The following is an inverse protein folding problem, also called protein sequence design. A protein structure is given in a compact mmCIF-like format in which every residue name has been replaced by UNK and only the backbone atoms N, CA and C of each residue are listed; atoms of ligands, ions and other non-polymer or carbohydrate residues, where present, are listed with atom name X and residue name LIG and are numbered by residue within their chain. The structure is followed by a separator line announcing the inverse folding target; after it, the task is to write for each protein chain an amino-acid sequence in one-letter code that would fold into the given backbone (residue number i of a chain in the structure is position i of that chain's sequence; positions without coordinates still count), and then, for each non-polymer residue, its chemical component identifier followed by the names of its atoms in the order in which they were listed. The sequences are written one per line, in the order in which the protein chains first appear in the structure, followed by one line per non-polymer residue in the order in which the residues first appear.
data_IF_510615625339
#
_entry.id   IF_510615625339
#
_cell.length_a   1.000
_cell.length_b   1.000
_cell.length_c   1.000
_cell.angle_alpha   90.00
_cell.angle_beta   90.00
_cell.angle_gamma   90.00
#
_symmetry.space_group_name_H-M   'P 1'
#
loop_
_entity.id
_entity.type
_entity.pdbx_description
1 polymer ?
#
# COMPACT_ATOMS: atom_id res chain seq x y z
N UNK A 1 -71.93 -50.66 -8.23
CA UNK A 1 -70.89 -49.99 -8.40
C UNK A 1 -70.19 -49.43 -7.14
N UNK A 2 -69.17 -49.95 -6.65
CA UNK A 2 -67.88 -51.23 -7.39
C UNK A 2 -67.43 -51.71 -6.00
N UNK A 3 -67.36 -52.57 -5.92
CA UNK A 3 -66.58 -53.23 -4.65
C UNK A 3 -65.22 -52.94 -4.19
N UNK A 4 -65.66 -51.93 -3.01
CA UNK A 4 -64.16 -52.13 -2.54
C UNK A 4 -63.33 -53.50 -2.20
N UNK A 5 -62.41 -53.93 -3.15
CA UNK A 5 -61.81 -55.32 -2.71
C UNK A 5 -61.47 -55.14 -1.55
N UNK A 6 -61.75 -55.60 -0.79
CA UNK A 6 -61.26 -55.92 1.08
C UNK A 6 -59.80 -56.60 0.85
N UNK A 7 -58.53 -55.81 1.35
CA UNK A 7 -57.65 -56.73 1.26
C UNK A 7 -57.93 -57.67 1.90
N UNK A 8 -57.40 -58.60 1.76
CA UNK A 8 -57.77 -60.31 2.42
C UNK A 8 -56.45 -60.08 3.41
N UNK A 9 -56.72 -60.04 5.17
CA UNK A 9 -56.08 -60.29 6.03
C UNK A 9 -56.24 -61.71 6.38
N UNK A 10 -55.53 -62.72 5.32
CA UNK A 10 -54.63 -63.83 5.74
C UNK A 10 -53.35 -63.66 5.55
N UNK A 11 -53.45 -63.17 6.98
CA UNK A 11 -51.96 -62.83 7.39
C UNK A 11 -51.92 -63.44 8.77
N UNK A 12 -51.09 -64.31 9.23
CA UNK A 12 -51.14 -65.25 10.23
C UNK A 12 -50.69 -63.94 11.42
N UNK A 13 -51.51 -64.55 12.66
CA UNK A 13 -51.63 -63.96 14.00
C UNK A 13 -50.07 -62.62 13.65
N UNK A 14 -49.31 -63.53 13.34
CA UNK A 14 -47.18 -63.10 13.72
C UNK A 14 -47.38 -61.91 12.63
N UNK A 15 -48.02 -62.20 11.35
CA UNK A 15 -48.24 -60.60 10.05
C UNK A 15 -48.92 -59.56 10.67
N UNK A 16 -50.01 -59.99 11.29
CA UNK A 16 -51.13 -58.24 12.20
C UNK A 16 -50.43 -57.99 13.25
N UNK A 17 -49.79 -58.39 14.07
CA UNK A 17 -48.64 -57.94 14.95
C UNK A 17 -47.31 -57.50 14.83
N UNK A 18 -46.46 -58.12 13.62
CA UNK A 18 -45.75 -57.40 12.75
C UNK A 18 -46.48 -56.15 12.32
N UNK A 19 -47.41 -55.87 11.49
CA UNK A 19 -48.16 -54.48 11.17
C UNK A 19 -48.44 -53.77 12.27
N UNK A 20 -48.95 -53.87 13.48
CA UNK A 20 -49.28 -53.05 14.82
C UNK A 20 -47.87 -52.73 15.22
N UNK A 21 -46.60 -53.70 15.43
CA UNK A 21 -45.18 -53.05 15.68
C UNK A 21 -44.47 -51.96 14.85
N UNK A 22 -44.86 -52.50 13.42
CA UNK A 22 -44.01 -51.73 12.35
C UNK A 22 -44.66 -50.36 12.32
N UNK A 23 -46.17 -50.30 12.50
CA UNK A 23 -46.92 -49.27 12.73
C UNK A 23 -46.83 -48.07 13.73
N UNK A 24 -46.28 -48.50 15.07
CA UNK A 24 -45.78 -48.05 16.02
C UNK A 24 -44.18 -47.47 16.13
N UNK A 25 -43.31 -48.42 15.52
CA UNK A 25 -42.28 -47.75 15.48
C UNK A 25 -42.12 -47.35 14.15
N UNK A 26 -42.68 -47.23 13.03
CA UNK A 26 -42.29 -46.44 12.17
C UNK A 26 -42.38 -44.81 12.50
N UNK A 27 -43.47 -44.08 12.95
CA UNK A 27 -42.85 -42.76 13.70
C UNK A 27 -42.00 -42.59 14.77
N UNK A 28 -41.93 -43.48 15.36
CA UNK A 28 -40.59 -43.25 16.38
C UNK A 28 -38.85 -42.85 15.65
N UNK A 29 -38.87 -44.20 14.65
CA UNK A 29 -37.47 -44.01 13.60
C UNK A 29 -37.57 -42.26 12.55
N UNK A 30 -38.86 -42.50 12.11
CA UNK A 30 -39.01 -41.03 11.17
C UNK A 30 -38.71 -39.91 12.62
N UNK A 31 -39.23 -39.91 13.54
CA UNK A 31 -38.85 -38.66 14.62
C UNK A 31 -37.79 -38.58 15.07
N UNK A 32 -37.08 -39.84 15.09
CA UNK A 32 -35.37 -39.53 15.31
C UNK A 32 -34.77 -39.42 14.40
N UNK A 33 -35.24 -39.63 12.95
CA UNK A 33 -34.41 -39.59 11.77
C UNK A 33 -34.36 -37.85 11.43
N UNK A 34 -35.54 -37.47 12.10
CA UNK A 34 -35.73 -36.05 11.65
C UNK A 34 -34.87 -35.11 12.27
N UNK A 35 -34.66 -35.63 13.74
CA UNK A 35 -34.11 -34.63 14.98
C UNK A 35 -33.15 -34.74 14.81
N UNK A 36 -32.00 -35.69 14.31
CA UNK A 36 -30.42 -36.15 14.35
C UNK A 36 -30.06 -35.54 13.22
N UNK A 37 -30.84 -35.67 12.10
CA UNK A 37 -30.20 -34.98 10.73
C UNK A 37 -29.62 -33.62 10.80
N UNK A 38 -30.41 -32.60 11.06
CA UNK A 38 -30.62 -31.37 11.30
C UNK A 38 -29.35 -30.64 12.78
N UNK A 39 -29.11 -31.77 13.49
CA UNK A 39 -28.17 -31.36 14.32
C UNK A 39 -27.00 -31.92 13.88
N UNK A 40 -26.78 -32.95 12.85
CA UNK A 40 -25.33 -32.98 12.49
C UNK A 40 -24.94 -31.99 11.32
N UNK A 41 -25.65 -31.73 10.65
CA UNK A 41 -25.56 -30.41 9.59
C UNK A 41 -24.69 -29.11 10.06
N UNK A 42 -25.24 -28.91 10.91
CA UNK A 42 -24.71 -27.54 11.80
C UNK A 42 -23.63 -28.16 12.72
N UNK A 43 -22.63 -29.02 12.73
CA UNK A 43 -21.37 -29.42 13.32
C UNK A 43 -20.66 -29.47 12.02
N UNK A 44 -21.26 -29.65 10.89
CA UNK A 44 -20.04 -29.69 9.10
C UNK A 44 -20.13 -28.28 8.69
N UNK A 45 -21.17 -27.21 9.23
CA UNK A 45 -20.61 -25.96 8.48
C UNK A 45 -19.29 -24.77 9.74
N UNK A 46 -19.65 -25.21 10.93
CA UNK A 46 -19.08 -24.58 11.83
C UNK A 46 -17.23 -25.24 11.70
N UNK A 47 -17.37 -26.37 11.06
CA UNK A 47 -15.91 -27.26 10.09
C UNK A 47 -14.81 -26.05 9.85
N UNK A 48 -15.64 -25.81 8.93
CA UNK A 48 -15.40 -24.98 7.52
C UNK A 48 -14.75 -23.40 7.78
N UNK A 49 -15.86 -23.31 8.69
CA UNK A 49 -15.67 -21.13 9.01
C UNK A 49 -14.10 -21.30 10.01
N UNK A 50 -13.58 -22.40 10.84
CA UNK A 50 -12.84 -22.40 11.29
C UNK A 50 -11.82 -22.95 10.85
N UNK A 51 -11.76 -23.57 9.48
CA UNK A 51 -10.31 -23.69 8.80
C UNK A 51 -9.94 -22.34 7.74
N UNK A 52 -10.88 -21.85 7.41
CA UNK A 52 -10.65 -20.43 6.52
C UNK A 52 -9.94 -19.48 7.82
N UNK A 53 -10.90 -19.11 9.12
CA UNK A 53 -10.48 -18.42 10.00
C UNK A 53 -8.50 -18.71 10.21
N UNK A 54 -8.25 -19.58 10.28
CA UNK A 54 -6.90 -20.22 10.61
C UNK A 54 -6.39 -19.93 9.53
N UNK A 55 -6.15 -20.52 8.35
CA UNK A 55 -5.49 -20.03 7.19
C UNK A 55 -5.32 -18.31 6.73
N UNK A 56 -6.49 -17.43 7.35
CA UNK A 56 -6.12 -15.92 7.38
C UNK A 56 -5.23 -15.72 8.67
N UNK A 57 -5.38 -16.37 9.91
CA UNK A 57 -4.74 -15.89 10.80
C UNK A 57 -2.85 -16.42 10.56
N UNK A 58 -3.16 -17.60 9.82
CA UNK A 58 -1.53 -18.35 9.56
C UNK A 58 -0.94 -17.38 8.22
N UNK A 59 -1.72 -16.72 7.82
CA UNK A 59 -1.33 -15.49 6.52
C UNK A 59 -0.54 -14.34 6.71
N UNK A 60 -1.72 -13.83 8.23
CA UNK A 60 -1.51 -12.73 9.22
C UNK A 60 -0.16 -12.93 10.20
N UNK A 61 -0.11 -13.78 10.70
CA UNK A 61 0.98 -14.26 11.45
C UNK A 61 2.22 -14.16 10.79
N UNK A 62 2.26 -14.54 9.27
CA UNK A 62 3.38 -15.28 8.57
C UNK A 62 4.34 -13.27 8.12
N UNK A 63 2.61 -12.76 7.56
CA UNK A 63 3.01 -11.22 7.90
C UNK A 63 3.38 -10.56 8.52
N UNK A 64 3.35 -10.42 10.26
CA UNK A 64 3.21 -10.10 11.43
C UNK A 64 4.90 -10.51 12.03
N UNK A 65 5.46 -11.84 11.36
CA UNK A 65 6.54 -12.19 11.46
C UNK A 65 7.86 -11.57 10.97
N UNK A 66 7.37 -10.48 10.37
CA UNK A 66 8.49 -9.82 9.31
C UNK A 66 8.68 -8.36 10.55
N UNK A 67 7.08 -7.53 10.92
CA UNK A 67 7.40 -7.23 11.93
C UNK A 67 8.48 -6.64 12.30
N UNK A 68 9.01 -7.75 13.72
CA UNK A 68 10.14 -7.62 14.87
C UNK A 68 11.20 -7.24 14.00
N UNK A 69 11.57 -7.82 12.83
CA UNK A 69 12.37 -7.34 11.55
C UNK A 69 12.91 -6.24 11.19
N UNK A 70 11.66 -5.37 11.26
CA UNK A 70 11.67 -4.08 10.68
C UNK A 70 11.78 -3.29 12.11
N UNK A 71 11.52 -3.71 13.01
CA UNK A 71 11.54 -2.43 14.51
C UNK A 71 13.14 -2.84 14.97
N UNK A 72 13.42 -3.88 14.72
CA UNK A 72 14.84 -4.34 15.03
C UNK A 72 15.93 -3.31 14.09
N UNK A 73 15.71 -3.71 12.66
CA UNK A 73 15.73 -2.34 11.82
C UNK A 73 15.62 -0.79 11.91
N UNK A 74 14.48 -0.35 12.79
CA UNK A 74 14.37 0.99 13.02
C UNK A 74 15.17 1.35 14.23
N UNK A 75 15.23 0.72 15.45
CA UNK A 75 16.08 1.02 16.39
C UNK A 75 17.84 1.03 15.89
N UNK A 76 17.75 0.24 15.14
CA UNK A 76 19.51 -0.03 14.59
C UNK A 76 19.61 1.33 13.78
N UNK A 77 18.77 2.25 13.13
CA UNK A 77 18.82 2.85 12.48
C UNK A 77 18.78 4.43 12.94
N UNK A 78 17.85 4.26 14.28
CA UNK A 78 17.77 5.33 15.58
C UNK A 78 19.16 5.74 15.90
N UNK A 79 20.01 4.75 16.15
CA UNK A 79 20.84 4.59 16.71
C UNK A 79 22.12 4.79 16.10
N UNK A 80 22.50 5.04 14.44
CA UNK A 80 23.49 4.89 13.78
C UNK A 80 23.56 6.51 13.57
N UNK A 81 25.02 7.01 13.72
CA UNK A 81 25.42 8.51 13.61
C UNK A 81 25.38 9.27 12.46
N UNK A 82 25.65 7.63 11.14
CA UNK A 82 25.00 8.04 10.11
C UNK A 82 23.35 8.31 9.81
N UNK A 83 22.31 7.99 10.21
CA UNK A 83 21.20 8.73 10.56
C UNK A 83 21.02 9.91 10.41
N UNK A 84 22.09 11.00 10.97
CA UNK A 84 22.46 11.97 11.20
C UNK A 84 22.44 12.46 9.66
N UNK A 85 23.39 11.80 8.98
CA UNK A 85 23.71 12.20 7.64
C UNK A 85 22.56 12.34 6.39
N UNK A 86 21.25 11.67 6.96
CA UNK A 86 20.28 11.65 6.32
C UNK A 86 18.84 12.52 6.49
N UNK A 87 19.06 13.26 7.46
CA UNK A 87 18.19 14.50 7.98
C UNK A 87 18.83 15.90 7.12
N UNK A 88 18.23 16.80 7.30
CA UNK A 88 18.69 18.10 6.64
C UNK A 88 19.41 18.42 7.65
N UNK A 89 20.53 19.34 7.57
CA UNK A 89 21.88 19.59 9.04
C UNK A 89 21.32 21.06 8.74
N UNK A 90 21.25 21.70 10.37
CA UNK A 90 20.69 23.03 10.29
C UNK A 90 20.52 23.09 11.79
N UNK A 91 21.19 24.20 12.29
CA UNK A 91 20.68 24.78 13.90
C UNK A 91 19.38 25.60 13.58
N UNK A 92 19.03 26.01 12.90
CA UNK A 92 17.71 26.45 12.80
C UNK A 92 16.50 25.82 11.29
N UNK A 93 15.75 25.97 10.87
CA UNK A 93 14.91 25.92 10.12
C UNK A 93 15.25 26.93 9.34
N UNK A 94 15.05 27.79 8.96
CA UNK A 94 15.73 29.20 7.94
C UNK A 94 17.42 28.11 7.65
N UNK A 95 18.37 28.40 8.65
CA UNK A 95 19.57 27.82 7.62
C UNK A 95 19.30 26.62 6.96
N UNK A 96 19.06 25.67 7.77
CA UNK A 96 18.88 24.56 6.91
C UNK A 96 17.74 24.15 5.72
N UNK A 97 16.80 25.39 5.55
CA UNK A 97 16.23 26.18 3.70
C UNK A 97 17.27 26.57 2.74
N UNK A 98 18.00 27.29 3.97
CA UNK A 98 18.98 28.07 3.25
C UNK A 98 20.40 26.94 2.34
N UNK A 99 20.63 26.10 3.02
CA UNK A 99 21.52 24.87 2.62
C UNK A 99 21.23 24.19 1.73
N UNK A 100 20.04 23.64 1.90
CA UNK A 100 19.06 22.87 1.03
C UNK A 100 19.04 23.65 -0.22
N UNK A 101 18.42 25.21 -0.69
CA UNK A 101 18.43 26.12 -1.40
C UNK A 101 19.86 25.75 -2.21
N UNK A 102 20.76 26.49 -1.49
CA UNK A 102 22.27 26.42 -2.11
C UNK A 102 22.92 25.36 -2.90
N UNK A 103 22.33 23.71 -2.20
CA UNK A 103 22.73 22.82 -2.74
C UNK A 103 21.74 22.38 -3.99
N UNK A 104 20.52 22.61 -3.90
CA UNK A 104 19.64 22.44 -4.71
C UNK A 104 20.08 22.97 -6.15
N UNK A 105 20.48 24.60 -6.46
CA UNK A 105 21.30 25.48 -6.89
C UNK A 105 22.62 24.84 -7.63
N UNK A 106 23.14 24.22 -6.66
CA UNK A 106 24.47 23.40 -7.38
C UNK A 106 24.31 22.32 -8.09
N UNK A 107 23.41 21.79 -7.48
CA UNK A 107 23.22 19.92 -8.23
C UNK A 107 22.61 20.61 -9.84
N UNK A 108 21.53 21.75 -10.23
CA UNK A 108 21.29 21.69 -11.41
C UNK A 108 22.70 22.65 -11.93
N UNK A 109 23.38 23.71 -11.36
CA UNK A 109 24.58 23.61 -11.99
C UNK A 109 25.61 23.22 -12.74
N UNK A 110 25.59 22.16 -12.01
CA UNK A 110 26.78 21.11 -12.30
C UNK A 110 26.37 19.97 -12.96
N UNK A 111 25.10 20.05 -13.51
CA UNK A 111 24.52 19.37 -14.34
C UNK A 111 24.46 19.83 -15.81
N UNK A 112 24.55 21.46 -15.60
CA UNK A 112 24.82 22.32 -16.99
C UNK A 112 23.49 22.60 -17.20
N UNK A 113 22.52 22.88 -15.78
CA UNK A 113 21.22 23.10 -16.25
C UNK A 113 21.48 24.57 -16.06
N UNK A 114 20.46 25.68 -16.47
CA UNK A 114 20.30 26.98 -16.26
C UNK A 114 18.94 27.17 -14.89
N UNK A 115 19.39 27.80 -14.12
CA UNK A 115 18.82 27.62 -12.98
C UNK A 115 18.11 29.17 -13.03
N UNK A 116 16.79 29.00 -13.29
CA UNK A 116 16.12 30.41 -13.11
C UNK A 116 15.72 30.94 -11.49
N UNK A 117 15.39 30.53 -10.91
CA UNK A 117 14.75 30.78 -9.42
C UNK A 117 14.55 29.61 -8.55
N UNK A 118 15.13 29.92 -7.13
CA UNK A 118 14.81 28.84 -5.88
C UNK A 118 14.46 29.77 -4.89
N UNK A 119 13.16 28.90 -4.48
CA UNK A 119 12.31 29.76 -3.16
C UNK A 119 11.90 28.70 -2.08
N UNK A 120 12.23 29.15 -1.37
CA UNK A 120 11.59 28.43 0.69
C UNK A 120 9.89 28.47 0.09
N UNK A 121 9.51 27.18 0.40
CA UNK A 121 8.07 27.39 0.44
C UNK A 121 7.13 27.69 1.87
N UNK A 122 8.09 26.95 3.08
CA UNK A 122 8.39 27.01 4.41
C UNK A 122 8.49 25.56 4.88
N UNK A 123 7.93 25.91 6.14
CA UNK A 123 8.62 25.06 7.17
C UNK A 123 7.49 24.29 8.43
N UNK A 124 7.05 22.99 8.14
CA UNK A 124 6.40 22.40 8.45
C UNK A 124 6.58 21.36 9.61
N UNK A 125 6.15 21.53 10.86
CA UNK A 125 6.35 20.80 11.76
C UNK A 125 5.15 19.53 12.42
N UNK A 126 5.84 18.08 12.22
CA UNK A 126 5.13 17.11 12.54
C UNK A 126 5.64 15.99 12.83
N UNK A 127 5.21 15.44 13.93
CA UNK A 127 5.65 14.26 15.29
C UNK A 127 7.19 14.61 15.01
N UNK A 128 7.96 16.00 15.26
CA UNK A 128 8.91 15.77 16.37
C UNK A 128 10.20 16.23 15.16
N UNK A 129 9.41 16.08 14.06
CA UNK A 129 10.72 16.62 12.91
C UNK A 129 9.89 17.72 12.22
N UNK A 130 10.82 18.58 11.58
CA UNK A 130 10.45 19.88 10.49
C UNK A 130 10.51 19.75 9.04
N UNK A 131 9.81 19.60 8.42
CA UNK A 131 9.80 19.54 6.88
C UNK A 131 9.85 20.97 6.55
N UNK A 132 10.84 20.58 5.68
CA UNK A 132 11.03 21.78 4.95
C UNK A 132 11.28 21.87 3.49
N UNK A 133 10.98 23.18 2.75
CA UNK A 133 10.33 21.92 1.48
C UNK A 133 11.01 23.89 0.31
N UNK A 134 11.13 23.13 -0.14
CA UNK A 134 12.08 24.04 -1.49
C UNK A 134 11.59 24.07 -2.93
N UNK A 135 11.72 24.92 -3.89
CA UNK A 135 11.34 25.26 -5.26
C UNK A 135 12.43 25.41 -5.93
N UNK A 136 13.02 24.53 -6.90
CA UNK A 136 13.62 24.99 -7.49
C UNK A 136 13.07 25.06 -9.09
N UNK A 137 12.94 26.76 -9.67
CA UNK A 137 13.00 26.37 -11.49
C UNK A 137 14.28 26.87 -12.10
N UNK A 138 13.83 25.69 -12.98
CA UNK A 138 15.06 25.83 -14.27
C UNK A 138 14.86 25.01 -15.71
N UNK A 139 16.04 25.74 -16.68
CA UNK A 139 16.10 24.69 -17.46
C UNK A 139 17.11 23.91 -18.01
N UNK A 140 16.40 22.81 -18.53
CA UNK A 140 17.64 21.85 -18.91
C UNK A 140 17.24 21.11 -20.21
N UNK A 141 18.43 20.45 -20.72
CA UNK A 141 17.84 19.30 -21.88
C UNK A 141 17.39 17.70 -20.59
N UNK A 142 17.07 17.05 -21.68
CA UNK A 142 16.35 16.04 -21.39
C UNK A 142 17.55 15.24 -20.49
N UNK A 143 18.37 15.08 -20.53
CA UNK A 143 19.77 14.15 -20.39
C UNK A 143 20.11 14.96 -18.87
N UNK A 144 20.28 16.29 -19.10
CA UNK A 144 20.82 17.20 -18.06
C UNK A 144 20.14 16.63 -16.87
N UNK A 145 18.46 16.65 -17.21
CA UNK A 145 17.40 16.68 -15.85
C UNK A 145 17.78 15.12 -15.63
N UNK A 146 17.63 14.15 -16.18
CA UNK A 146 18.12 12.78 -15.63
C UNK A 146 19.10 13.02 -14.75
N UNK A 147 20.73 13.37 -14.68
CA UNK A 147 21.52 13.76 -14.12
C UNK A 147 20.99 14.69 -12.80
N UNK A 148 20.70 15.80 -12.94
CA UNK A 148 19.66 16.30 -11.62
C UNK A 148 19.09 15.45 -10.71
N UNK A 149 17.83 14.77 -11.53
CA UNK A 149 17.09 14.16 -10.38
C UNK A 149 17.83 12.46 -10.04
N UNK A 150 19.09 11.91 -10.45
CA UNK A 150 20.04 11.09 -10.02
C UNK A 150 20.85 11.78 -8.45
N UNK A 151 21.48 12.58 -9.06
CA UNK A 151 22.34 13.22 -7.80
C UNK A 151 21.37 13.60 -6.49
N UNK A 152 20.16 13.80 -7.26
CA UNK A 152 19.12 13.88 -5.82
C UNK A 152 18.95 13.01 -4.91
N UNK A 153 18.58 11.71 -5.45
CA UNK A 153 18.38 10.86 -5.13
C UNK A 153 20.03 9.74 -4.29
N UNK A 154 20.89 10.11 -5.14
CA UNK A 154 21.61 9.07 -5.19
C UNK A 154 22.43 9.85 -3.49
N UNK A 155 22.45 10.95 -3.04
CA UNK A 155 23.22 11.83 -2.19
C UNK A 155 22.64 12.07 -1.25
N UNK A 156 22.91 11.64 0.37
CA UNK A 156 22.76 12.18 1.25
C UNK A 156 22.38 13.81 1.52
N UNK A 157 21.69 14.85 2.38
CA UNK A 157 20.43 13.98 2.94
C UNK A 157 19.71 13.48 2.01
N UNK A 158 18.85 13.12 2.55
CA UNK A 158 17.31 12.04 1.62
C UNK A 158 16.27 13.14 1.88
N UNK A 159 16.41 13.51 0.43
CA UNK A 159 15.55 14.82 -0.78
C UNK A 159 14.25 13.77 -1.55
N UNK A 160 13.28 14.33 -0.94
CA UNK A 160 12.13 13.91 -1.38
C UNK A 160 11.21 14.54 -2.25
N UNK A 161 11.13 14.56 -3.83
CA UNK A 161 10.35 15.16 -4.66
C UNK A 161 9.04 15.42 -4.65
N UNK A 162 8.68 16.57 -4.12
CA UNK A 162 6.69 16.49 -3.86
C UNK A 162 6.41 16.75 -5.11
N UNK A 163 6.71 17.30 -6.35
CA UNK A 163 6.35 17.80 -7.46
C UNK A 163 7.42 18.10 -8.20
N UNK A 164 7.30 17.68 -9.51
CA UNK A 164 7.82 18.00 -11.04
C UNK A 164 7.09 18.22 -11.86
N UNK A 165 6.88 19.56 -12.84
CA UNK A 165 6.68 19.62 -13.84
C UNK A 165 7.74 19.91 -14.95
N UNK A 166 7.23 19.28 -16.17
CA UNK A 166 8.39 19.58 -17.19
C UNK A 166 7.83 19.84 -18.19
N UNK A 167 8.26 20.61 -19.05
CA UNK A 167 7.52 21.47 -20.43
C UNK A 167 8.43 22.00 -21.29
N UNK A 168 8.10 21.45 -22.34
CA UNK A 168 9.26 21.50 -23.66
C UNK A 168 9.06 22.70 -23.94
N UNK A 169 10.37 23.52 -24.34
CA UNK A 169 10.80 24.41 -24.84
C UNK A 169 10.07 24.54 -26.48
N UNK A 170 9.43 25.06 -27.13
CA UNK A 170 8.96 25.26 -28.18
C UNK A 170 10.09 25.43 -29.38
N UNK A 171 10.37 24.47 -29.80
CA UNK A 171 11.44 24.95 -31.15
C UNK A 171 11.38 25.97 -32.04
N UNK A 172 12.02 26.71 -32.68
CA UNK A 172 11.99 27.74 -33.36
C UNK A 172 11.86 27.22 -34.96
N UNK A 173 10.91 27.72 -35.73
CA UNK A 173 10.91 27.19 -37.22
C UNK A 173 11.55 27.91 -37.88
N UNK A 174 12.28 27.39 -38.56
CA UNK A 174 13.52 27.33 -40.17
C UNK A 174 12.57 28.27 -41.03
N UNK A 175 12.78 29.89 -40.61
CA UNK A 175 12.16 30.41 -42.00
C UNK A 175 12.20 30.32 -43.65
N UNK A 176 13.52 29.59 -43.78
CA UNK A 176 14.38 29.14 -44.98
C UNK A 176 13.42 27.82 -45.34
N UNK A 177 13.45 26.85 -44.49
CA UNK A 177 13.52 25.40 -44.62
C UNK A 177 11.89 24.87 -44.19
N UNK A 178 11.33 26.23 -43.39
CA UNK A 178 10.47 25.69 -42.63
C UNK A 178 10.20 24.11 -41.97
N UNK A 179 11.29 23.78 -41.77
CA UNK A 179 11.38 22.90 -40.92
C UNK A 179 11.32 23.22 -39.61
N UNK A 180 11.07 22.43 -38.12
CA UNK A 180 10.86 22.20 -37.32
C UNK A 180 12.41 21.77 -36.89
N UNK A 181 13.19 22.60 -36.06
CA UNK A 181 14.64 22.02 -35.40
C UNK A 181 14.32 22.36 -33.77
N UNK A 182 13.78 20.95 -33.71
CA UNK A 182 13.90 20.62 -31.52
C UNK A 182 14.74 21.30 -30.97
N UNK A 183 14.51 22.23 -30.10
CA UNK A 183 14.81 22.29 -29.25
C UNK A 183 14.66 21.22 -28.13
N UNK A 184 16.03 20.66 -27.45
CA UNK A 184 16.25 19.58 -25.96
C UNK A 184 16.17 20.97 -24.86
N UNK A 185 15.24 21.39 -24.90
CA UNK A 185 15.43 22.58 -23.75
C UNK A 185 13.99 22.16 -23.06
N UNK A 186 14.12 22.08 -21.70
CA UNK A 186 12.83 21.62 -20.87
C UNK A 186 12.91 22.89 -19.47
N UNK A 187 11.79 23.32 -19.60
CA UNK A 187 11.25 24.09 -18.02
C UNK A 187 10.42 23.34 -17.38
N UNK A 188 11.60 23.58 -15.86
CA UNK A 188 11.44 22.38 -15.30
C UNK A 188 11.19 23.19 -13.83
N UNK A 189 9.84 23.09 -13.47
CA UNK A 189 9.43 23.36 -11.61
C UNK A 189 9.37 22.14 -11.16
N UNK A 190 10.80 22.63 -9.83
CA UNK A 190 10.68 20.64 -9.16
C UNK A 190 10.82 21.37 -7.86
N UNK A 191 9.80 20.72 -6.83
CA UNK A 191 9.57 20.95 -5.32
C UNK A 191 9.80 19.96 -4.84
N UNK A 192 11.08 19.94 -3.99
CA UNK A 192 11.78 19.17 -3.18
C UNK A 192 11.47 19.76 -1.57
N UNK A 193 10.99 18.31 -0.51
CA UNK A 193 11.38 18.24 0.69
C UNK A 193 12.57 17.46 0.80
N UNK A 194 12.92 17.73 2.21
CA UNK A 194 13.33 17.33 3.30
C UNK A 194 13.26 17.53 4.60
N UNK A 195 13.68 16.23 5.83
CA UNK A 195 13.24 16.29 7.16
C UNK A 195 14.17 16.76 8.01
N UNK A 196 14.36 17.19 8.63
CA UNK A 196 14.69 17.82 10.06
C UNK A 196 14.80 17.51 11.24
N UNK A 197 15.68 16.72 12.25
CA UNK A 197 15.29 16.45 13.49
C UNK A 197 14.99 17.88 14.23
N UNK A 198 13.46 18.10 14.84
CA UNK A 198 13.64 19.23 15.84
C UNK A 198 13.52 18.96 17.34
N UNK A 199 15.00 19.34 17.52
CA UNK A 199 15.79 19.84 18.80
C UNK A 199 14.37 20.59 19.47
N UNK A 200 14.30 20.09 20.63
CA UNK A 200 13.35 20.76 21.62
C UNK A 200 13.93 21.93 22.37
N UNK A 201 13.62 22.80 22.10
CA UNK A 201 14.17 24.09 22.70
C UNK A 201 14.12 24.78 24.13
#
# INVERSE_FOLDING_TARGET
MAPIKRLNPNLNETGQRILAVLLLLLPLVLLYGLAIAPYLKILADNRERIEDLRFQLQRLQRTAAKAPLWEGRLQALQQDPAARRHYLQGATPALASAELQKRLGEIVRAAGGELTSTQVLGTKEEDGFTQISVRARFTASSRQLQEILQEIEANPPYLLIERLTVRPVRGRRDPKTRQFIPLDKLNVDLTVYGYMKTEPS
#
